data_IF_806451442237
#
_entry.id   IF_806451442237
#
_cell.length_a   1.000
_cell.length_b   1.000
_cell.length_c   1.000
_cell.angle_alpha   90.00
_cell.angle_beta   90.00
_cell.angle_gamma   90.00
#
_symmetry.space_group_name_H-M   'P 1'
#
loop_
_entity.id
_entity.type
_entity.pdbx_description
1 polymer ?
#
# COMPACT_ATOMS: atom_id res chain seq x y z
N UNK A 1 -5.26 -33.11 -9.34
CA UNK A 1 -5.52 -32.28 -8.82
C UNK A 1 -4.11 -32.15 -8.33
N UNK A 2 -3.14 -30.92 -8.71
CA UNK A 2 -1.92 -31.00 -8.01
C UNK A 2 -1.45 -30.14 -7.37
N UNK A 3 -1.30 -31.36 -5.88
CA UNK A 3 -1.60 -30.91 -4.49
C UNK A 3 -0.53 -29.77 -4.04
N UNK A 4 -0.99 -28.56 -3.15
CA UNK A 4 -0.32 -28.00 -2.59
C UNK A 4 0.41 -28.58 -1.67
N UNK A 5 1.93 -28.70 -1.91
CA UNK A 5 2.43 -28.66 -0.59
C UNK A 5 2.42 -28.36 0.79
N UNK A 6 3.30 -29.11 1.28
CA UNK A 6 3.22 -28.19 3.20
C UNK A 6 3.88 -26.83 2.90
N UNK A 7 4.66 -26.63 2.05
CA UNK A 7 5.46 -24.80 1.93
C UNK A 7 4.42 -23.85 1.44
N UNK A 8 3.20 -24.69 0.38
CA UNK A 8 1.81 -23.51 0.24
C UNK A 8 1.11 -23.26 1.16
N UNK A 9 0.93 -24.72 1.72
CA UNK A 9 0.00 -24.20 3.08
C UNK A 9 0.33 -23.61 4.09
N UNK A 10 1.89 -23.77 4.34
CA UNK A 10 2.45 -22.52 5.37
C UNK A 10 1.89 -21.54 4.91
N UNK A 11 2.23 -20.43 3.80
CA UNK A 11 2.42 -19.33 3.20
C UNK A 11 0.66 -19.14 3.38
N UNK A 12 -0.23 -20.23 3.00
CA UNK A 12 -2.09 -19.95 3.53
C UNK A 12 -1.63 -19.40 5.17
N UNK A 13 -1.53 -20.19 5.49
CA UNK A 13 -1.86 -20.48 6.80
C UNK A 13 -1.09 -19.19 7.83
N UNK A 14 -0.24 -19.04 7.13
CA UNK A 14 0.46 -17.47 8.05
C UNK A 14 -0.27 -16.30 7.44
N UNK A 15 -1.15 -16.22 6.38
CA UNK A 15 -2.17 -15.10 6.06
C UNK A 15 -3.34 -15.33 6.55
N UNK A 16 -3.86 -16.42 6.74
CA UNK A 16 -4.93 -16.60 7.58
C UNK A 16 -4.93 -16.46 9.36
N UNK A 17 -3.67 -16.72 9.64
CA UNK A 17 -3.83 -16.81 11.26
C UNK A 17 -3.29 -15.50 11.76
N UNK A 18 -2.37 -14.83 10.73
CA UNK A 18 -1.67 -13.20 11.10
C UNK A 18 -2.71 -11.83 10.32
N UNK A 19 -3.50 -12.14 9.91
CA UNK A 19 -3.89 -11.66 8.41
C UNK A 19 -2.96 -10.94 7.68
N UNK A 20 -3.36 -10.01 7.09
CA UNK A 20 -2.90 -9.68 5.73
C UNK A 20 -0.99 -9.20 6.35
N UNK A 21 -0.29 -9.03 5.53
CA UNK A 21 1.16 -9.33 6.11
C UNK A 21 2.18 -8.06 5.00
N UNK A 22 2.88 -7.47 5.13
CA UNK A 22 3.62 -6.46 4.39
C UNK A 22 4.11 -7.20 3.25
N UNK A 23 4.43 -6.90 2.36
CA UNK A 23 5.19 -7.67 1.25
C UNK A 23 6.86 -8.36 1.64
N UNK A 24 7.64 -7.29 2.50
CA UNK A 24 9.22 -7.59 2.74
C UNK A 24 8.65 -8.60 3.86
N UNK A 25 7.53 -8.82 4.63
CA UNK A 25 7.22 -9.95 6.03
C UNK A 25 6.69 -11.08 5.06
N UNK A 26 6.05 -11.27 4.32
CA UNK A 26 5.41 -12.02 3.52
C UNK A 26 6.82 -12.75 2.85
N UNK A 27 7.48 -12.15 1.91
CA UNK A 27 8.81 -12.69 1.17
C UNK A 27 9.79 -13.33 2.30
N UNK A 28 9.91 -12.52 3.67
CA UNK A 28 10.77 -13.13 4.29
C UNK A 28 10.32 -14.61 4.72
N UNK A 29 8.88 -14.66 5.16
CA UNK A 29 7.94 -15.92 5.19
C UNK A 29 8.58 -17.01 3.99
N UNK A 30 8.30 -16.70 2.95
CA UNK A 30 8.57 -17.63 1.80
C UNK A 30 10.09 -17.87 1.76
N UNK A 31 11.12 -16.74 1.69
CA UNK A 31 12.38 -17.66 1.55
C UNK A 31 13.08 -18.61 2.70
N UNK A 32 12.41 -18.32 4.05
CA UNK A 32 12.55 -19.22 4.73
C UNK A 32 12.04 -20.79 4.97
N UNK A 33 10.71 -20.75 3.95
CA UNK A 33 9.86 -22.37 3.76
C UNK A 33 10.23 -22.77 2.54
N UNK A 34 10.79 -21.66 1.54
CA UNK A 34 11.84 -22.58 0.32
C UNK A 34 13.38 -22.77 0.40
N UNK A 35 13.92 -21.71 0.89
CA UNK A 35 15.51 -21.98 1.14
C UNK A 35 15.55 -21.44 0.20
N UNK A 36 17.62 -21.42 -0.06
CA UNK A 36 18.18 -20.93 -1.22
C UNK A 36 17.66 -21.85 -2.48
N UNK A 37 17.09 -20.69 -3.22
CA UNK A 37 16.80 -21.34 -4.61
C UNK A 37 18.52 -20.96 -5.54
N UNK A 38 17.92 -21.98 -6.44
CA UNK A 38 19.48 -21.33 -7.67
C UNK A 38 19.04 -20.12 -8.67
N UNK A 39 17.76 -20.11 -8.67
CA UNK A 39 17.04 -19.10 -9.91
C UNK A 39 16.29 -17.70 -9.23
N UNK A 40 15.85 -17.28 -10.30
CA UNK A 40 15.11 -16.28 -10.19
C UNK A 40 13.77 -16.26 -8.83
N UNK A 41 14.47 -15.60 -7.54
CA UNK A 41 13.59 -15.53 -6.52
C UNK A 41 11.83 -14.85 -6.44
N UNK A 42 11.92 -14.02 -7.38
CA UNK A 42 10.76 -13.64 -7.99
C UNK A 42 10.18 -14.15 -9.06
N UNK A 43 10.42 -14.85 -9.90
CA UNK A 43 9.46 -16.09 -10.37
C UNK A 43 8.81 -16.89 -10.04
N UNK A 44 9.93 -17.81 -8.91
CA UNK A 44 9.90 -18.57 -7.86
C UNK A 44 8.58 -18.32 -7.03
N UNK A 45 8.08 -16.80 -6.49
CA UNK A 45 7.29 -16.19 -5.84
C UNK A 45 5.91 -16.05 -6.74
N UNK A 46 6.26 -16.07 -7.83
CA UNK A 46 4.70 -15.56 -8.78
C UNK A 46 4.07 -16.88 -9.10
N UNK A 47 4.82 -17.92 -9.53
CA UNK A 47 4.75 -19.29 -9.31
C UNK A 47 4.25 -20.06 -8.51
N UNK A 48 4.46 -19.56 -7.38
CA UNK A 48 3.72 -19.77 -5.79
C UNK A 48 2.28 -19.79 -5.97
N UNK A 49 2.41 -18.10 -5.92
CA UNK A 49 1.12 -17.74 -5.90
C UNK A 49 0.08 -18.14 -6.82
N UNK A 50 0.86 -18.12 -8.00
CA UNK A 50 -0.35 -18.90 -8.95
C UNK A 50 -1.14 -20.19 -8.67
N UNK A 51 0.17 -20.67 -8.05
CA UNK A 51 -0.25 -22.30 -7.83
C UNK A 51 -0.99 -22.46 -6.74
N UNK A 52 -0.88 -21.41 -5.79
CA UNK A 52 -1.89 -21.45 -4.50
C UNK A 52 -3.27 -20.95 -4.82
N UNK A 53 -3.13 -20.01 -5.65
CA UNK A 53 -4.70 -18.99 -6.48
C UNK A 53 -5.69 -20.47 -7.18
N UNK A 54 -4.70 -21.25 -8.13
CA UNK A 54 -5.64 -21.91 -8.89
C UNK A 54 -6.59 -23.10 -7.87
N UNK A 55 -5.66 -23.30 -7.36
CA UNK A 55 -6.30 -24.46 -6.04
C UNK A 55 -7.21 -23.68 -4.72
N UNK A 56 -6.79 -22.47 -4.11
CA UNK A 56 -8.14 -21.93 -3.47
C UNK A 56 -9.45 -21.27 -4.27
N UNK A 57 -8.96 -21.03 -5.65
CA UNK A 57 -10.48 -20.75 -6.58
C UNK A 57 -10.99 -22.04 -6.46
N UNK A 58 -10.86 -22.99 -5.93
CA UNK A 58 -12.46 -23.87 -5.82
C UNK A 58 -13.30 -23.79 -4.42
N UNK A 59 -12.52 -23.00 -3.41
CA UNK A 59 -13.27 -22.37 -2.09
C UNK A 59 -13.64 -20.87 -2.54
N UNK A 60 -13.25 -20.46 -3.71
CA UNK A 60 -13.92 -18.93 -3.94
C UNK A 60 -13.07 -18.13 -2.96
N UNK A 61 -11.78 -18.77 -2.40
CA UNK A 61 -10.53 -17.89 -1.71
C UNK A 61 -9.55 -17.34 -2.93
N UNK A 62 -8.91 -16.44 -2.72
CA UNK A 62 -7.71 -15.28 -3.30
C UNK A 62 -7.01 -15.26 -2.49
N UNK A 63 -5.53 -15.46 -2.74
CA UNK A 63 -4.26 -15.00 -2.34
C UNK A 63 -3.85 -13.67 -3.18
N UNK A 64 -3.93 -12.53 -2.68
CA UNK A 64 -3.50 -11.09 -3.37
C UNK A 64 -2.96 -10.34 -2.69
N UNK A 65 -2.54 -9.23 -3.48
CA UNK A 65 -1.43 -8.04 -2.82
C UNK A 65 -2.68 -7.12 -3.02
N UNK A 66 -2.69 -6.29 -2.10
CA UNK A 66 -3.15 -5.13 -2.00
C UNK A 66 -2.06 -3.63 -1.38
N UNK A 67 -2.24 -2.69 -2.34
CA UNK A 67 -1.30 -1.70 -1.60
C UNK A 67 -2.37 -0.57 -0.69
N UNK A 68 -1.56 -0.41 0.56
CA UNK A 68 -1.86 0.64 1.92
C UNK A 68 -2.38 1.76 1.57
N UNK A 69 -3.41 2.28 1.54
CA UNK A 69 -3.82 3.83 0.83
C UNK A 69 -2.64 4.84 2.05
N UNK A 70 -1.97 4.70 3.47
CA UNK A 70 -1.94 5.47 4.31
C UNK A 70 -0.22 5.48 3.93
N UNK A 71 0.23 4.38 3.53
CA UNK A 71 1.68 4.47 3.80
C UNK A 71 2.35 4.00 2.59
N UNK A 72 1.56 3.40 1.28
CA UNK A 72 2.09 2.93 0.18
C UNK A 72 2.85 1.86 0.38
N UNK A 73 2.30 1.01 0.93
CA UNK A 73 3.28 -0.30 1.35
C UNK A 73 2.25 -1.40 0.45
N UNK A 74 2.33 -2.39 0.31
CA UNK A 74 2.42 -3.41 -0.43
C UNK A 74 2.04 -4.14 0.83
N UNK A 75 0.88 -5.23 0.49
CA UNK A 75 0.29 -6.48 1.72
C UNK A 75 -0.08 -7.70 0.89
N UNK A 76 0.24 -8.59 1.43
CA UNK A 76 -0.50 -10.20 1.07
C UNK A 76 -1.41 -10.56 2.26
N UNK A 77 -2.53 -10.55 1.31
CA UNK A 77 -3.67 -11.57 2.50
C UNK A 77 -4.44 -12.38 1.51
N UNK A 78 -5.23 -12.84 2.52
CA UNK A 78 -6.29 -13.93 1.45
C UNK A 78 -7.99 -13.75 1.72
N UNK A 79 -8.69 -13.17 0.69
CA UNK A 79 -9.52 -12.87 0.78
C UNK A 79 -10.81 -13.85 0.35
N UNK A 80 -12.04 -13.69 0.95
CA UNK A 80 -13.14 -14.56 0.35
C UNK A 80 -13.50 -13.66 -0.63
N UNK A 81 -13.82 -14.24 -2.20
CA UNK A 81 -14.37 -13.71 -3.41
C UNK A 81 -16.12 -14.11 -3.23
N UNK A 82 -17.16 -14.67 -2.13
CA UNK A 82 -18.36 -14.19 -1.70
C UNK A 82 -18.68 -13.07 -1.59
N UNK A 83 -19.87 -12.68 -2.68
CA UNK A 83 -20.06 -11.62 -2.52
C UNK A 83 -20.98 -10.53 -1.23
N UNK A 84 -21.22 -11.50 -0.22
CA UNK A 84 -21.77 -11.79 1.05
C UNK A 84 -20.65 -10.92 1.74
N UNK A 85 -20.70 -10.16 1.85
CA UNK A 85 -19.33 -9.19 2.49
C UNK A 85 -20.06 -9.04 4.31
N UNK A 86 -21.20 -8.90 4.59
CA UNK A 86 -21.73 -8.74 6.18
C UNK A 86 -21.54 -9.97 6.58
N UNK A 87 -20.96 -11.17 5.84
CA UNK A 87 -20.64 -12.78 6.97
C UNK A 87 -19.68 -12.38 6.89
N UNK A 88 -18.26 -11.48 6.07
CA UNK A 88 -17.06 -11.52 6.60
C UNK A 88 -16.53 -11.06 8.28
N UNK A 89 -17.41 -10.28 8.96
CA UNK A 89 -17.37 -9.49 10.51
C UNK A 89 -18.03 -10.70 10.78
N UNK A 90 -19.30 -11.40 10.40
CA UNK A 90 -20.67 -11.88 11.16
C UNK A 90 -19.72 -13.27 12.05
N UNK A 91 -18.86 -13.99 11.73
CA UNK A 91 -18.37 -14.62 12.28
C UNK A 91 -17.34 -14.73 13.77
N UNK A 92 -16.85 -13.16 14.13
CA UNK A 92 -16.53 -13.03 15.14
C UNK A 92 -16.81 -11.85 15.99
N UNK A 93 -17.64 -10.55 15.00
CA UNK A 93 -18.17 -9.84 16.04
C UNK A 93 -19.98 -9.97 15.85
N UNK A 94 -20.22 -8.93 16.96
CA UNK A 94 -21.69 -9.41 17.16
C UNK A 94 -22.28 -8.12 16.21
N UNK A 95 -23.74 -7.80 15.97
CA UNK A 95 -24.71 -7.18 15.54
C UNK A 95 -24.41 -5.53 15.63
N UNK A 96 -24.28 -5.46 17.08
CA UNK A 96 -23.88 -3.81 17.17
C UNK A 96 -22.63 -3.41 17.07
N UNK A 97 -21.53 -4.30 16.79
CA UNK A 97 -20.05 -3.72 16.59
C UNK A 97 -20.36 -3.98 15.26
N UNK A 98 -20.45 -4.90 14.54
CA UNK A 98 -20.28 -4.85 13.03
C UNK A 98 -21.33 -3.29 12.63
N UNK A 99 -22.55 -3.04 12.75
CA UNK A 99 -22.80 -1.62 13.07
C UNK A 99 -21.87 -0.45 12.95
N UNK A 100 -21.23 -0.65 14.35
CA UNK A 100 -20.17 0.24 14.46
C UNK A 100 -19.18 0.62 13.67
N UNK A 101 -18.81 -0.62 13.19
CA UNK A 101 -17.60 -0.54 12.16
C UNK A 101 -18.49 0.02 10.78
N UNK A 102 -19.27 -0.30 10.52
CA UNK A 102 -19.90 0.38 9.13
C UNK A 102 -20.01 1.54 9.18
N UNK A 103 -20.44 2.46 10.56
CA UNK A 103 -20.95 3.68 11.02
C UNK A 103 -19.31 4.32 10.57
N UNK A 104 -18.05 3.61 11.11
CA UNK A 104 -17.13 4.33 11.67
C UNK A 104 -16.45 4.46 9.95
N UNK A 105 -16.54 3.54 9.39
CA UNK A 105 -16.28 2.91 7.66
C UNK A 105 -16.98 4.26 6.66
N UNK A 106 -18.24 4.12 6.89
CA UNK A 106 -19.07 5.54 6.37
C UNK A 106 -19.19 6.42 6.22
N UNK A 107 -18.68 7.02 7.53
CA UNK A 107 -18.13 8.47 8.02
C UNK A 107 -17.16 9.00 7.37
N UNK A 108 -16.29 7.98 7.48
CA UNK A 108 -14.85 7.94 6.42
C UNK A 108 -14.68 8.54 5.74
N UNK A 109 -15.93 7.51 4.97
CA UNK A 109 -16.18 7.78 3.11
C UNK A 109 -16.54 8.96 2.68
N UNK A 110 -17.76 9.65 3.51
CA UNK A 110 -18.45 10.66 3.81
C UNK A 110 -17.63 11.93 3.42
N UNK A 111 -16.53 11.53 4.02
CA UNK A 111 -15.73 13.21 4.08
C UNK A 111 -15.63 13.45 2.28
N UNK A 112 -15.94 14.83 2.74
CA UNK A 112 -15.64 16.05 1.56
C UNK A 112 -14.22 15.95 1.23
N UNK A 113 -13.19 15.80 2.03
CA UNK A 113 -11.95 15.86 1.75
C UNK A 113 -10.87 14.86 1.50
N UNK A 114 -11.55 13.55 1.43
CA UNK A 114 -11.16 12.25 1.13
C UNK A 114 -10.29 12.24 1.75
N UNK A 115 -10.17 12.84 2.90
CA UNK A 115 -8.56 12.21 4.36
C UNK A 115 -8.24 11.35 4.67
N UNK A 116 -9.29 9.96 4.15
CA UNK A 116 -9.61 8.75 4.71
C UNK A 116 -9.48 8.35 5.78
N UNK A 117 -9.58 9.37 6.95
CA UNK A 117 -9.46 9.26 8.57
C UNK A 117 -10.78 9.76 9.26
N UNK A 118 -10.97 9.36 10.21
CA UNK A 118 -11.75 9.81 11.31
C UNK A 118 -11.52 9.95 12.95
N UNK A 119 -11.39 11.11 13.37
CA UNK A 119 -10.61 11.43 14.61
C UNK A 119 -11.35 10.09 16.18
N UNK A 120 -10.01 9.89 17.01
CA UNK A 120 -10.85 9.16 17.99
C UNK A 120 -12.84 9.83 18.49
N UNK A 121 -12.66 10.60 18.80
CA UNK A 121 -13.66 10.98 19.19
C UNK A 121 -15.28 10.97 18.51
N UNK A 122 -14.77 11.55 16.96
CA UNK A 122 -15.64 11.12 16.08
C UNK A 122 -16.16 9.72 15.84
N UNK A 123 -15.76 8.82 15.91
CA UNK A 123 -15.39 7.50 16.08
C UNK A 123 -16.60 7.35 17.09
N UNK A 124 -16.04 7.28 18.51
CA UNK A 124 -16.93 6.85 19.63
C UNK A 124 -18.21 7.48 19.54
N UNK A 125 -18.24 8.83 18.79
CA UNK A 125 -19.79 9.00 18.66
C UNK A 125 -20.36 8.82 17.90
N UNK A 126 -20.07 7.64 17.02
CA UNK A 126 -20.84 7.41 15.88
C UNK A 126 -22.20 6.97 16.67
N UNK A 127 -23.34 6.96 15.76
CA UNK A 127 -24.94 6.50 16.78
C UNK A 127 -25.20 5.43 15.58
N UNK A 128 -25.87 4.59 16.19
CA UNK A 128 -26.25 3.15 15.52
C UNK A 128 -27.42 3.07 15.07
N UNK A 129 -27.85 4.16 15.31
CA UNK A 129 -29.30 4.49 15.16
C UNK A 129 -29.90 4.24 13.67
N UNK A 130 -29.17 5.27 12.90
CA UNK A 130 -28.53 5.22 11.45
C UNK A 130 -28.64 3.99 10.66
N UNK A 131 -28.07 2.93 11.24
CA UNK A 131 -27.32 1.91 10.81
C UNK A 131 -27.98 1.06 10.80
N UNK A 132 -29.49 1.11 11.25
CA UNK A 132 -30.37 0.26 11.42
C UNK A 132 -31.30 0.20 9.75
N UNK A 133 -31.48 1.47 9.22
CA UNK A 133 -32.66 1.53 8.11
C UNK A 133 -31.96 0.76 7.15
N UNK A 134 -30.87 0.85 6.90
CA UNK A 134 -29.84 -0.19 5.83
C UNK A 134 -30.31 -1.31 5.83
N UNK A 135 -30.16 -1.82 7.05
CA UNK A 135 -30.58 -3.41 7.32
C UNK A 135 -31.73 -4.08 6.50
N UNK A 136 -32.35 -3.09 6.43
CA UNK A 136 -34.09 -3.75 6.97
C UNK A 136 -34.54 -3.42 5.37
N UNK A 137 -34.06 -3.71 4.46
CA UNK A 137 -34.67 -3.42 2.93
C UNK A 137 -35.51 -4.40 2.90
N UNK A 138 -35.85 -5.01 2.97
CA UNK A 138 -37.23 -6.10 2.52
C UNK A 138 -38.80 -5.67 3.54
N UNK A 139 -39.11 -4.28 2.24
CA UNK A 139 -40.37 -4.64 2.27
C UNK A 139 -41.97 -4.67 3.59
N UNK A 140 -41.30 -3.52 4.85
CA UNK A 140 -42.92 -3.38 5.31
C UNK A 140 -42.94 -1.66 5.40
N UNK A 141 -44.03 -1.28 4.80
CA UNK A 141 -44.16 0.22 5.06
C UNK A 141 -44.97 0.04 6.63
N UNK A 142 -44.87 1.17 7.37
CA UNK A 142 -45.39 1.71 8.93
C UNK A 142 -45.17 0.87 9.65
N UNK A 143 -44.03 0.97 10.47
CA UNK A 143 -44.20 1.09 11.54
C UNK A 143 -42.36 1.57 12.08
N UNK A 144 -42.61 2.57 13.16
CA UNK A 144 -42.01 3.14 13.84
C UNK A 144 -40.79 2.43 14.45
N UNK A 145 -39.64 2.24 13.45
CA UNK A 145 -38.38 1.21 13.52
C UNK A 145 -37.75 1.23 15.56
N UNK A 146 -38.47 0.20 16.20
CA UNK A 146 -37.89 0.31 17.24
C UNK A 146 -36.41 -0.48 17.04
N UNK A 147 -35.65 0.53 17.04
CA UNK A 147 -34.06 0.73 17.43
C UNK A 147 -34.15 -1.17 18.23
N UNK A 148 -33.28 -2.17 17.94
CA UNK A 148 -33.28 -3.16 18.64
C UNK A 148 -32.52 -2.95 20.42
N UNK A 149 -32.87 -3.42 21.34
CA UNK A 149 -32.10 -2.94 22.57
C UNK A 149 -30.50 -3.31 22.77
N UNK A 150 -30.04 -4.33 21.90
CA UNK A 150 -29.01 -4.54 21.74
C UNK A 150 -27.54 -3.16 21.10
N UNK A 151 -28.31 -2.25 20.41
CA UNK A 151 -27.92 -1.22 19.72
C UNK A 151 -28.04 0.06 20.66
N UNK A 152 -29.11 0.35 21.33
CA UNK A 152 -29.25 1.24 22.56
C UNK A 152 -28.51 0.98 23.68
N UNK A 153 -28.23 -0.01 23.94
CA UNK A 153 -27.67 -0.67 25.10
C UNK A 153 -25.73 -0.59 24.72
N UNK A 154 -25.19 -0.38 23.66
CA UNK A 154 -24.10 -0.62 23.03
C UNK A 154 -23.52 0.89 23.32
N UNK A 155 -22.73 0.68 24.74
CA UNK A 155 -22.18 1.96 25.43
C UNK A 155 -20.65 2.52 24.88
N UNK A 156 -20.26 3.29 25.21
CA UNK A 156 -19.09 4.27 24.79
C UNK A 156 -17.59 3.52 25.22
N UNK A 157 -17.83 2.21 26.46
CA UNK A 157 -16.68 1.45 26.99
C UNK A 157 -16.72 0.31 26.10
N UNK A 158 -17.90 0.00 25.42
CA UNK A 158 -18.29 -1.32 24.66
C UNK A 158 -17.25 -0.87 23.08
N UNK A 159 -17.93 0.33 22.46
CA UNK A 159 -17.34 1.09 21.53
C UNK A 159 -15.43 1.00 21.48
N UNK A 160 -14.71 1.87 22.84
CA UNK A 160 -13.42 1.57 23.03
C UNK A 160 -12.73 0.47 22.39
N UNK A 161 -13.43 -0.62 23.58
CA UNK A 161 -12.78 -1.89 23.11
C UNK A 161 -13.34 -2.78 21.66
N UNK A 162 -14.48 -2.53 20.92
CA UNK A 162 -14.51 -2.65 20.13
C UNK A 162 -13.58 -1.90 18.90
N UNK A 163 -13.10 -0.63 19.24
CA UNK A 163 -12.38 -0.54 18.16
C UNK A 163 -10.52 -0.89 18.29
N UNK A 164 -10.69 -1.34 19.33
CA UNK A 164 -9.15 -1.84 19.89
C UNK A 164 -9.04 -3.47 19.18
N UNK A 165 -10.16 -4.09 19.20
CA UNK A 165 -10.36 -5.44 18.51
C UNK A 165 -10.04 -4.93 16.96
N UNK A 166 -10.59 -4.10 16.20
CA UNK A 166 -11.01 -3.83 15.12
C UNK A 166 -9.10 -3.08 14.47
N UNK A 167 -8.40 -2.66 15.47
CA UNK A 167 -6.75 -2.25 15.10
C UNK A 167 -6.34 -3.12 14.85
N UNK A 168 -6.34 -4.09 16.31
CA UNK A 168 -5.78 -5.49 16.33
C UNK A 168 -5.86 -6.38 14.57
N UNK A 169 -7.13 -6.30 14.68
CA UNK A 169 -7.63 -7.38 13.92
C UNK A 169 -7.39 -7.01 12.52
N UNK A 170 -6.82 -5.16 12.33
CA UNK A 170 -6.47 -4.82 11.32
C UNK A 170 -7.68 -4.46 9.97
N UNK A 171 -9.58 -4.36 10.65
CA UNK A 171 -9.86 -3.83 10.04
C UNK A 171 -10.45 -2.53 10.15
N UNK A 172 -9.20 -1.77 10.62
CA UNK A 172 -8.93 -0.53 10.63
C UNK A 172 -7.89 -0.13 11.07
N UNK A 173 -7.11 0.80 11.26
CA UNK A 173 -5.66 1.46 11.42
C UNK A 173 -5.17 2.45 11.75
N UNK A 174 -4.25 2.49 12.90
CA UNK A 174 -4.42 3.75 13.31
C UNK A 174 -3.12 4.61 12.65
N UNK A 175 -3.68 5.94 11.99
CA UNK A 175 -2.85 6.63 11.45
C UNK A 175 -2.93 7.83 12.32
N UNK A 176 -1.08 8.85 11.26
CA UNK A 176 -0.74 10.51 12.22
C UNK A 176 -1.53 10.66 12.56
N UNK A 177 -1.66 11.49 13.84
CA UNK A 177 -2.54 12.56 14.67
C UNK A 177 -3.42 11.89 15.36
N UNK A 178 -3.40 10.94 15.87
CA UNK A 178 -4.06 9.15 16.74
C UNK A 178 -5.33 9.53 16.16
N UNK A 179 -5.82 9.46 14.89
CA UNK A 179 -6.75 9.37 13.78
C UNK A 179 -6.65 7.94 13.47
N UNK A 180 -8.01 7.47 12.89
CA UNK A 180 -8.02 6.28 12.61
C UNK A 180 -8.64 5.93 11.38
N UNK A 181 -7.91 5.18 10.31
CA UNK A 181 -7.97 4.89 9.31
C UNK A 181 -8.74 3.10 8.66
N UNK A 182 -9.36 3.20 7.84
CA UNK A 182 -9.78 1.71 7.13
C UNK A 182 -8.54 1.05 7.10
N UNK A 183 -8.68 -0.18 7.87
CA UNK A 183 -7.49 -1.14 7.95
C UNK A 183 -6.91 -1.87 6.14
N UNK A 184 -6.07 -2.37 6.22
CA UNK A 184 -5.46 -3.22 5.10
C UNK A 184 -6.69 -4.56 4.66
N UNK A 185 -6.92 -5.18 5.90
CA UNK A 185 -7.95 -6.18 6.37
C UNK A 185 -9.16 -5.66 4.97
N UNK A 186 -9.58 -4.56 5.71
CA UNK A 186 -10.77 -3.64 5.08
C UNK A 186 -11.00 -3.74 3.51
N UNK A 187 -9.84 -2.97 3.22
CA UNK A 187 -8.80 -2.78 1.13
C UNK A 187 -8.92 -4.35 0.53
N UNK A 188 -8.85 -5.12 0.92
CA UNK A 188 -8.83 -7.01 0.81
C UNK A 188 -9.92 -6.89 0.83
N UNK A 189 -10.52 -7.29 1.94
CA UNK A 189 -11.75 -8.25 2.16
C UNK A 189 -13.00 -7.59 1.67
N UNK A 190 -13.18 -6.34 1.64
CA UNK A 190 -14.28 -5.34 1.27
C UNK A 190 -14.74 -5.00 0.40
N UNK A 191 -13.61 -5.24 -1.10
CA UNK A 191 -13.65 -4.40 -2.62
C UNK A 191 -15.29 -4.69 -2.77
N UNK A 192 -16.00 -5.29 -3.00
CA UNK A 192 -17.38 -5.31 -3.43
C UNK A 192 -17.83 -4.88 -2.54
N UNK A 193 -18.38 -4.45 -1.56
CA UNK A 193 -18.73 -3.81 -0.91
C UNK A 193 -18.87 -2.23 -1.23
N UNK A 194 -16.96 -2.19 -1.29
CA UNK A 194 -16.84 -0.11 -1.66
C UNK A 194 -17.25 -0.29 -2.93
N UNK A 195 -17.71 -0.74 -3.73
CA UNK A 195 -18.14 -0.42 -5.05
C UNK A 195 -19.54 -0.37 -5.06
N UNK A 196 -20.32 -1.44 -4.18
CA UNK A 196 -21.52 -1.62 -4.25
C UNK A 196 -22.37 -0.08 -3.34
N UNK A 197 -21.34 0.16 -2.62
CA UNK A 197 -21.67 1.40 -1.84
C UNK A 197 -20.78 3.16 -2.70
N UNK A 198 -20.47 3.13 -4.02
CA UNK A 198 -20.52 3.94 -5.03
C UNK A 198 -19.34 4.82 -4.67
N UNK A 199 -18.32 3.93 -3.79
CA UNK A 199 -17.23 4.56 -3.13
C UNK A 199 -15.95 4.84 -4.27
N UNK A 200 -16.08 6.37 -4.62
CA UNK A 200 -15.42 6.67 -5.83
C UNK A 200 -13.48 6.00 -6.21
N UNK A 201 -13.44 5.43 -7.44
CA UNK A 201 -12.27 5.19 -7.38
C UNK A 201 -11.21 5.60 -7.99
N UNK A 202 -10.15 5.49 -7.79
CA UNK A 202 -8.56 5.46 -8.28
C UNK A 202 -8.43 5.55 -9.96
N UNK A 203 -8.60 6.69 -10.56
CA UNK A 203 -8.52 6.57 -12.03
C UNK A 203 -7.23 5.58 -12.40
N UNK A 204 -6.24 5.35 -11.54
CA UNK A 204 -4.99 4.73 -11.82
C UNK A 204 -4.75 3.13 -11.51
N UNK A 205 -5.46 2.75 -10.25
CA UNK A 205 -5.64 1.38 -9.73
C UNK A 205 -6.78 0.76 -9.59
N UNK A 206 -8.08 1.44 -9.87
CA UNK A 206 -9.56 1.23 -10.21
C UNK A 206 -9.93 0.75 -8.34
N UNK A 207 -8.85 0.99 -7.80
CA UNK A 207 -9.11 0.23 -6.35
C UNK A 207 -9.90 1.53 -5.37
N UNK A 208 -10.95 1.35 -4.82
CA UNK A 208 -11.23 2.68 -3.94
C UNK A 208 -10.97 3.37 -3.18
N UNK A 209 -10.79 4.58 -3.81
CA UNK A 209 -9.91 5.90 -3.37
C UNK A 209 -10.49 6.73 -2.23
N UNK A 210 -10.67 5.96 -1.08
CA UNK A 210 -11.14 6.30 0.12
C UNK A 210 -9.88 7.69 0.96
N UNK A 211 -8.72 7.29 0.98
CA UNK A 211 -7.70 8.50 0.90
C UNK A 211 -7.41 9.22 -0.28
N UNK A 212 -7.37 9.90 -0.61
CA UNK A 212 -7.15 10.58 -2.30
C UNK A 212 -7.19 11.95 -2.43
N UNK A 213 -5.82 12.10 -3.12
CA UNK A 213 -6.15 13.73 -3.79
C UNK A 213 -7.62 14.14 -4.97
N UNK A 214 -8.01 15.08 -4.53
CA UNK A 214 -9.17 15.20 -5.23
C UNK A 214 -8.62 15.87 -6.91
N UNK A 215 -9.46 16.24 -7.77
CA UNK A 215 -9.27 16.79 -8.75
C UNK A 215 -9.63 18.70 -8.22
N UNK A 216 -8.70 19.69 -8.74
CA UNK A 216 -9.24 21.05 -8.23
C UNK A 216 -10.45 21.41 -9.36
N UNK A 217 -10.98 20.85 -10.19
CA UNK A 217 -12.23 21.22 -10.36
C UNK A 217 -13.74 20.91 -9.69
N UNK A 218 -14.25 21.98 -9.10
CA UNK A 218 -15.32 21.03 -8.27
C UNK A 218 -16.61 20.38 -9.22
N UNK A 219 -16.39 20.17 -10.29
CA UNK A 219 -17.49 19.48 -11.31
C UNK A 219 -16.78 18.46 -11.86
N UNK A 220 -15.55 17.61 -11.28
CA UNK A 220 -15.06 16.66 -11.42
C UNK A 220 -14.44 15.67 -10.45
N UNK A 221 -15.06 14.40 -10.10
CA UNK A 221 -14.95 14.05 -9.01
C UNK A 221 -13.81 12.84 -9.26
N UNK A 222 -12.88 13.00 -9.67
CA UNK A 222 -11.44 12.21 -10.12
C UNK A 222 -10.47 12.12 -9.16
N UNK A 223 -10.52 10.92 -8.25
CA UNK A 223 -9.69 10.57 -7.30
C UNK A 223 -7.84 9.96 -7.56
N UNK A 224 -6.92 10.40 -6.63
CA UNK A 224 -6.11 9.91 -7.31
C UNK A 224 -5.26 9.20 -6.09
N UNK A 225 -4.78 8.04 -5.69
CA UNK A 225 -4.05 7.80 -4.54
C UNK A 225 -2.59 8.42 -4.64
N UNK A 226 -2.28 8.65 -3.47
CA UNK A 226 -0.77 9.90 -3.55
C UNK A 226 0.25 8.71 -4.47
N UNK A 227 0.49 7.48 -4.00
CA UNK A 227 1.35 6.85 -4.78
C UNK A 227 1.31 6.07 -6.33
N UNK A 228 -0.43 6.54 -6.20
CA UNK A 228 -0.77 6.17 -7.85
C UNK A 228 -0.44 7.64 -8.55
N UNK A 229 -0.35 8.89 -8.00
CA UNK A 229 -0.03 10.03 -8.72
C UNK A 229 1.56 10.23 -8.75
N UNK A 230 2.56 9.89 -7.84
CA UNK A 230 4.03 9.80 -8.01
C UNK A 230 3.89 9.05 -9.28
N UNK A 231 3.19 7.70 -8.92
CA UNK A 231 3.61 6.81 -10.42
C UNK A 231 3.32 7.46 -11.58
N UNK A 232 2.45 8.23 -11.62
CA UNK A 232 1.61 8.37 -13.45
C UNK A 232 2.60 9.76 -14.05
N UNK A 233 2.71 10.29 -12.43
CA UNK A 233 3.37 11.71 -12.69
C UNK A 233 5.35 11.62 -12.31
N UNK A 234 5.72 10.89 -12.24
CA UNK A 234 7.62 10.37 -12.42
C UNK A 234 7.91 10.72 -13.52
N UNK A 235 7.53 10.39 -14.87
CA UNK A 235 7.95 10.45 -16.16
C UNK A 235 7.78 12.30 -16.39
N UNK A 236 9.30 12.20 -16.45
CA UNK A 236 9.47 14.08 -16.65
C UNK A 236 8.32 14.64 -18.13
N UNK A 237 7.62 13.69 -18.93
CA UNK A 237 6.88 13.94 -20.27
C UNK A 237 5.59 13.95 -19.85
N UNK A 238 5.13 13.72 -19.64
CA UNK A 238 3.70 13.90 -18.63
C UNK A 238 3.23 14.80 -17.91
N UNK A 239 2.46 15.68 -18.68
CA UNK A 239 1.89 17.08 -18.17
C UNK A 239 0.99 16.63 -16.97
N UNK A 240 1.22 17.24 -15.71
CA UNK A 240 0.63 16.73 -14.23
C UNK A 240 -0.37 17.43 -14.32
N UNK A 241 -1.66 17.12 -15.11
CA UNK A 241 -3.26 17.39 -15.15
C UNK A 241 -4.19 16.13 -14.47
N UNK A 242 -5.19 16.98 -14.59
CA UNK A 242 -6.14 15.60 -13.82
C UNK A 242 -6.65 14.66 -15.23
N UNK A 243 -7.17 13.33 -15.39
CA UNK A 243 -7.30 12.64 -16.47
C UNK A 243 -8.24 12.80 -17.01
N UNK A 244 -9.59 12.61 -15.67
CA UNK A 244 -10.83 13.18 -16.16
C UNK A 244 -11.46 14.41 -16.93
N UNK A 245 -10.54 15.38 -16.39
CA UNK A 245 -10.81 16.64 -17.33
C UNK A 245 -10.00 17.90 -17.39
N UNK A 246 -8.41 16.99 -17.39
CA UNK A 246 -7.28 17.97 -18.30
C UNK A 246 -7.31 19.59 -16.99
N UNK A 247 -7.44 19.63 -16.09
CA UNK A 247 -7.07 20.48 -15.07
C UNK A 247 -6.05 20.65 -14.64
N UNK A 248 -5.05 21.39 -14.31
CA UNK A 248 -3.73 21.32 -14.09
C UNK A 248 -3.58 21.03 -12.50
N UNK A 249 -3.07 19.76 -12.20
CA UNK A 249 -3.17 19.02 -10.98
C UNK A 249 -2.03 19.45 -9.78
N UNK A 250 -2.51 19.87 -8.86
CA UNK A 250 -1.62 20.54 -7.00
C UNK A 250 -0.28 19.88 -7.62
N UNK A 251 0.79 20.63 -7.53
CA UNK A 251 2.48 20.30 -7.59
C UNK A 251 2.77 20.21 -8.78
N UNK A 252 2.20 21.08 -10.20
CA UNK A 252 3.05 21.25 -10.96
C UNK A 252 3.36 22.60 -10.78
N UNK A 253 4.82 22.89 -10.38
CA UNK A 253 5.21 23.62 -10.26
C UNK A 253 5.96 24.29 -11.88
N UNK A 254 5.93 24.42 -12.79
CA UNK A 254 6.95 24.68 -14.06
C UNK A 254 7.69 25.48 -13.33
N UNK A 255 9.25 25.49 -13.48
CA UNK A 255 10.14 26.33 -12.95
C UNK A 255 9.98 27.32 -14.82
N UNK A 256 9.57 28.23 -14.52
CA UNK A 256 9.73 29.22 -15.90
C UNK A 256 11.23 29.32 -16.04
N UNK A 257 11.58 28.65 -17.12
CA UNK A 257 12.63 28.97 -17.90
C UNK A 257 12.79 30.16 -17.98
N UNK A 258 13.62 30.95 -18.15
CA UNK A 258 13.99 33.05 -18.13
C UNK A 258 14.04 32.60 -19.57
N UNK A 259 13.52 33.47 -20.35
CA UNK A 259 13.29 33.93 -21.97
C UNK A 259 14.82 34.59 -21.78
N UNK A 260 15.68 33.83 -22.23
CA UNK A 260 16.71 34.63 -22.87
C UNK A 260 16.26 35.30 -24.47
N UNK A 261 15.83 36.63 -24.27
CA UNK A 261 15.67 37.49 -25.26
C UNK A 261 17.59 38.08 -26.10
N UNK A 262 17.40 37.19 -26.86
CA UNK A 262 18.84 37.86 -27.90
C UNK A 262 17.98 38.55 -28.71
N UNK A 263 18.55 39.98 -28.84
CA UNK A 263 18.98 40.66 -30.23
C UNK A 263 19.27 42.18 -29.98
N UNK A 264 20.54 42.06 -30.35
CA UNK A 264 21.06 43.62 -30.62
C UNK A 264 20.76 44.40 -31.79
N UNK A 265 21.20 45.38 -32.73
CA UNK A 265 22.84 46.06 -31.90
C UNK A 265 22.76 47.50 -32.35
N UNK A 266 23.94 48.49 -32.22
CA UNK A 266 24.58 49.40 -32.51
C UNK A 266 24.33 50.84 -31.84
N UNK A 267 25.45 51.86 -31.42
CA UNK A 267 26.68 52.98 -31.43
C UNK A 267 27.44 53.11 -30.51
N UNK A 268 28.38 53.69 -30.86
CA UNK A 268 29.83 53.76 -29.94
C UNK A 268 30.52 54.89 -28.90
N UNK A 269 31.33 54.48 -28.58
CA UNK A 269 32.56 54.88 -28.16
C UNK A 269 32.79 55.08 -26.57
N UNK A 270 34.22 55.12 -25.67
CA UNK A 270 35.93 55.20 -25.92
C UNK A 270 36.51 54.74 -24.56
N UNK A 271 37.26 53.96 -25.55
CA UNK A 271 38.64 53.46 -24.63
C UNK A 271 38.43 53.37 -22.58
N UNK A 272 38.77 52.15 -22.65
CA UNK A 272 40.79 52.04 -22.60
C UNK A 272 41.45 50.29 -21.76
N UNK A 273 42.20 50.11 -22.71
CA UNK A 273 42.80 48.58 -22.59
C UNK A 273 43.88 48.97 -21.85
N UNK A 274 44.65 47.55 -21.38
CA UNK A 274 44.24 45.98 -21.47
C UNK A 274 45.25 45.32 -20.24
N UNK A 275 45.36 44.03 -20.35
CA UNK A 275 45.89 42.35 -19.80
C UNK A 275 44.99 41.52 -19.16
N UNK A 276 45.68 40.06 -19.54
CA UNK A 276 46.07 39.33 -20.67
C UNK A 276 45.43 37.77 -20.71
N UNK A 277 45.48 37.42 -22.07
CA UNK A 277 45.02 36.19 -22.05
C UNK A 277 46.16 35.13 -21.64
N UNK A 278 45.30 33.65 -21.32
CA UNK A 278 46.31 32.66 -21.22
C UNK A 278 45.23 31.56 -21.47
N UNK A 279 45.77 30.97 -23.03
CA UNK A 279 45.06 29.60 -23.37
C UNK A 279 45.86 28.60 -23.67
N UNK A 280 45.35 27.53 -23.55
CA UNK A 280 45.07 26.35 -24.42
C UNK A 280 45.11 25.02 -23.36
N UNK A 281 43.89 23.85 -23.94
CA UNK A 281 44.51 22.80 -23.92
C UNK A 281 44.53 21.44 -23.48
N UNK A 282 43.71 20.73 -22.84
CA UNK A 282 43.14 19.84 -23.54
C UNK A 282 44.16 18.45 -23.93
N UNK A 283 43.99 17.33 -23.48
CA UNK A 283 43.35 15.91 -23.60
C UNK A 283 44.32 15.43 -22.70
N UNK A 284 43.84 13.81 -22.06
CA UNK A 284 43.10 12.59 -22.65
C UNK A 284 44.12 11.81 -23.26
N UNK A 285 44.42 10.61 -21.72
CA UNK A 285 45.09 9.43 -22.34
C UNK A 285 44.58 8.45 -21.44
N UNK A 286 44.44 7.54 -22.63
CA UNK A 286 43.95 5.75 -21.81
C UNK A 286 44.85 4.67 -21.06
N UNK A 287 44.62 4.17 -20.44
CA UNK A 287 44.61 2.34 -20.39
C UNK A 287 45.56 1.56 -21.20
N UNK A 288 46.45 0.50 -20.82
CA UNK A 288 46.16 -0.77 -20.77
C UNK A 288 47.36 -1.48 -20.07
N UNK A 289 47.04 -2.38 -20.39
CA UNK A 289 47.81 -4.02 -19.12
C UNK A 289 48.51 -4.19 -19.61
N UNK A 290 50.03 -5.12 -19.19
CA UNK A 290 50.50 -6.32 -19.21
C UNK A 290 50.91 -7.55 -18.55
N UNK A 291 50.88 -8.56 -18.92
CA UNK A 291 50.98 -9.76 -17.98
C UNK A 291 52.20 -10.50 -17.60
N UNK A 292 52.45 -11.40 -16.30
CA UNK A 292 52.79 -13.09 -16.23
C UNK A 292 54.33 -13.03 -16.02
N UNK A 293 54.53 -14.11 -14.98
CA UNK A 293 55.49 -15.05 -14.54
C UNK A 293 56.82 -14.57 -13.47
N UNK A 294 56.97 -15.75 -13.02
CA UNK A 294 56.92 -16.74 -12.58
C UNK A 294 57.97 -17.33 -11.26
N UNK A 295 58.16 -18.34 -10.07
CA UNK A 295 58.87 -19.20 -9.60
C UNK A 295 60.28 -18.54 -8.57
N UNK A 296 60.41 -19.11 -7.33
CA UNK A 296 60.31 -20.50 -6.73
C UNK A 296 61.01 -20.27 -5.67
N UNK A 297 61.14 -20.88 -4.38
CA UNK A 297 62.18 -21.80 -3.31
C UNK A 297 62.03 -20.90 -1.69
N UNK A 298 61.92 -21.19 -0.94
CA UNK A 298 61.65 -22.80 -0.03
C UNK A 298 62.49 -22.63 1.27
N UNK A 299 61.92 -23.31 2.05
CA UNK A 299 61.97 -24.14 3.16
C UNK A 299 61.55 -24.46 3.68
N UNK A 300 60.95 -26.05 4.47
CA UNK A 300 61.17 -26.58 6.11
C UNK A 300 60.03 -26.12 7.13
N UNK A 301 59.23 -26.61 7.59
CA UNK A 301 59.06 -27.89 8.13
C UNK A 301 59.13 -28.01 9.46
N UNK A 302 58.45 -27.89 10.28
CA UNK A 302 58.06 -29.19 11.78
C UNK A 302 56.95 -29.50 12.50
N UNK A 303 56.66 -30.84 12.51
CA UNK A 303 54.89 -31.42 13.35
C UNK A 303 55.58 -31.59 14.72
N UNK A 304 54.37 -31.61 15.58
CA UNK A 304 53.86 -32.59 16.75
C UNK A 304 52.44 -32.50 16.79
N UNK A 305 52.28 -33.75 17.72
CA UNK A 305 50.95 -34.33 17.37
C UNK A 305 50.23 -34.12 18.88
N UNK A 306 49.20 -34.80 19.55
CA UNK A 306 48.51 -34.71 20.62
C UNK A 306 48.82 -34.40 21.56
N UNK A 307 47.42 -34.92 22.49
CA UNK A 307 46.55 -36.05 23.07
C UNK A 307 45.35 -35.42 24.48
N UNK A 308 44.41 -36.11 24.43
CA UNK A 308 43.26 -36.01 25.57
C UNK A 308 44.13 -36.15 26.70
N UNK A 309 43.17 -36.63 27.76
CA UNK A 309 43.39 -36.94 29.00
C UNK A 309 41.72 -35.96 29.95
N UNK A 310 40.80 -37.22 30.12
CA UNK A 310 40.41 -37.22 31.08
C UNK A 310 40.58 -36.53 32.63
N UNK A 311 39.21 -36.23 33.41
CA UNK A 311 39.44 -36.68 34.73
C UNK A 311 39.21 -35.16 35.71
N UNK A 312 37.81 -34.76 36.09
CA UNK A 312 37.78 -35.05 37.72
C UNK A 312 36.24 -34.38 37.34
#
# INVERSE_FOLDING_TARGET
>A
MSSLSWRHQTLIQALLSRGPLKEDDFRSIFSQVIGKSSGSQQQLFDDYLRKINTELGYVQLELRACRNQYNGSVYYGVVNNVSDDQSKLGTKYTVPQIAYYKGIVEAIIQDAEASGCISNIDALNIRLETQIQGMTDSESQGCPSQIPPAFKNFSMSQKEKTLELFLKDQWLSSVPDEKIGIGVRSFLDLRSWFRSNEVPICEVCNEAAVKAQLCKNEACNVRLHQYCLEKKFSQRRVERVCPGCGTQWPGSTVKAEAVETLDDPDVPSQNTQPRERSVKRRRRVYREEDHADVAVSGRKRLTRSSARLSGN
#
